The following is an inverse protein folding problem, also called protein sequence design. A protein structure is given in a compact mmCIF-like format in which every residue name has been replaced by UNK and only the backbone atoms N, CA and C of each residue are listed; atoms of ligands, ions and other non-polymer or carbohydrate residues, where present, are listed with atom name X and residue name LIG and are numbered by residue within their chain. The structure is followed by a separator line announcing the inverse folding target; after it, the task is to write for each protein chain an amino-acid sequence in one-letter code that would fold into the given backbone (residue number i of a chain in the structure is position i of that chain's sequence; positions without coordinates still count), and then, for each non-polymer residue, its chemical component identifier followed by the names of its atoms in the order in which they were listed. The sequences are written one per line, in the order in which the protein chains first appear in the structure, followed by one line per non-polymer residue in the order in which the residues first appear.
data_IF_982985320524
#
_entry.id   IF_982985320524
#
_cell.length_a   1.000
_cell.length_b   1.000
_cell.length_c   1.000
_cell.angle_alpha   90.00
_cell.angle_beta   90.00
_cell.angle_gamma   90.00
#
_symmetry.space_group_name_H-M   'P 1'
#
loop_
_entity.id
_entity.type
_entity.pdbx_description
1 polymer ?
#
# COMPACT_ATOMS: atom_id res chain seq x y z
N UNK A 1 -6.99 1.16 -8.91
CA UNK A 1 -6.37 0.36 -9.25
C UNK A 1 -7.21 -1.09 -9.86
N UNK A 2 -6.58 -1.49 -11.10
CA UNK A 2 -7.92 -2.20 -11.76
C UNK A 2 -7.31 -3.60 -11.34
N UNK A 3 -7.95 -4.55 -12.01
CA UNK A 3 -7.78 -6.24 -11.55
C UNK A 3 -5.89 -6.65 -11.63
N UNK A 4 -5.66 -6.37 -12.69
CA UNK A 4 -4.29 -6.62 -13.34
C UNK A 4 -3.10 -6.05 -12.26
N UNK A 5 -3.59 -4.69 -12.32
CA UNK A 5 -2.17 -3.88 -11.18
C UNK A 5 -2.25 -4.40 -9.84
N UNK A 6 -3.44 -5.30 -9.47
CA UNK A 6 -3.56 -5.63 -7.67
C UNK A 6 -3.15 -7.16 -7.72
N UNK A 7 -3.19 -7.88 -8.74
CA UNK A 7 -1.76 -9.02 -8.86
C UNK A 7 -0.56 -8.65 -8.70
N UNK A 8 -0.46 -8.11 -9.83
CA UNK A 8 1.00 -7.90 -9.35
C UNK A 8 1.98 -7.24 -8.35
N UNK A 9 1.10 -6.80 -7.86
CA UNK A 9 1.06 -5.83 -6.01
C UNK A 9 1.50 -7.14 -5.32
N UNK A 10 0.72 -8.36 -5.34
CA UNK A 10 0.84 -9.68 -4.76
C UNK A 10 2.47 -10.57 -4.79
N UNK A 11 3.14 -10.21 -6.21
CA UNK A 11 4.53 -10.45 -6.02
C UNK A 11 5.40 -9.53 -5.92
N UNK A 12 5.21 -8.24 -5.39
CA UNK A 12 6.51 -7.66 -5.04
C UNK A 12 6.76 -7.93 -3.53
N UNK A 13 7.91 -7.17 -3.42
CA UNK A 13 8.87 -7.46 -2.20
C UNK A 13 7.96 -6.65 -1.33
N UNK A 14 7.68 -6.99 0.13
CA UNK A 14 7.25 -6.36 1.59
C UNK A 14 7.79 -4.30 1.43
N UNK A 15 9.46 -4.63 1.15
CA UNK A 15 9.94 -3.22 0.84
C UNK A 15 9.39 -1.92 0.15
N UNK A 16 9.06 -2.61 -1.16
CA UNK A 16 8.47 -2.14 -2.37
C UNK A 16 7.48 -1.33 -2.00
N UNK A 17 6.28 -2.47 -1.50
CA UNK A 17 4.59 -2.21 -0.98
C UNK A 17 4.58 -1.12 -0.11
N UNK A 18 6.13 -0.85 0.98
CA UNK A 18 5.73 0.06 2.13
C UNK A 18 6.36 1.84 1.10
N UNK A 19 7.22 1.53 -0.08
CA UNK A 19 7.65 2.80 -0.28
C UNK A 19 6.58 2.87 -1.33
N UNK A 20 5.61 2.26 -2.11
CA UNK A 20 4.69 2.31 -2.73
C UNK A 20 3.43 3.27 -1.34
N UNK A 21 3.05 2.80 -1.04
CA UNK A 21 2.51 3.42 0.40
C UNK A 21 2.61 4.87 0.90
N UNK A 22 4.14 4.93 0.93
CA UNK A 22 4.41 6.39 1.38
C UNK A 22 4.10 7.11 0.17
N UNK A 23 4.24 7.31 -0.86
CA UNK A 23 4.47 7.66 -2.53
C UNK A 23 3.01 7.87 -2.55
N UNK A 24 1.86 6.97 -2.31
CA UNK A 24 0.48 7.32 -2.20
C UNK A 24 -0.19 8.07 -0.99
N UNK A 25 0.75 8.20 0.07
CA UNK A 25 0.04 9.11 0.96
C UNK A 25 0.29 10.40 0.99
N UNK A 26 1.65 10.55 0.23
CA UNK A 26 2.10 11.99 -0.28
C UNK A 26 1.43 12.38 -1.37
N UNK A 27 1.32 11.68 -2.07
CA UNK A 27 -0.24 12.22 -3.62
C UNK A 27 -0.86 12.36 -2.68
N UNK A 28 -1.86 11.69 -2.14
CA UNK A 28 -2.95 12.20 -1.24
C UNK A 28 -3.14 13.26 -0.34
N UNK A 29 -2.05 13.31 -0.13
CA UNK A 29 -1.86 14.99 1.14
C UNK A 29 -1.72 15.98 -0.16
N UNK A 30 -0.43 16.23 -1.42
CA UNK A 30 -0.27 17.16 -2.37
C UNK A 30 -1.91 17.19 -2.74
N UNK A 31 -2.93 16.39 -3.12
CA UNK A 31 -3.85 16.26 -3.88
C UNK A 31 -4.99 17.39 -2.96
N UNK A 32 -4.77 16.83 -1.45
CA UNK A 32 -5.87 17.74 -0.59
C UNK A 32 -5.19 19.20 -0.51
N UNK A 33 -3.80 19.51 -0.18
CA UNK A 33 -3.35 21.16 -1.26
C UNK A 33 -3.84 21.67 -2.16
N UNK A 34 -3.94 20.88 -3.23
CA UNK A 34 -4.44 21.50 -4.57
C UNK A 34 -5.67 21.65 -4.66
N UNK A 35 -6.66 20.74 -3.58
CA UNK A 35 -8.10 20.87 -3.63
C UNK A 35 -8.28 21.81 -2.81
N UNK A 36 -7.57 22.40 -1.74
CA UNK A 36 -7.73 23.49 -0.68
C UNK A 36 -7.29 25.21 -1.59
N UNK A 37 -6.61 25.04 -2.10
CA UNK A 37 -5.95 25.47 -3.39
C UNK A 37 -7.18 26.05 -4.63
N UNK A 38 -8.36 25.48 -4.75
CA UNK A 38 -8.71 25.30 -5.88
C UNK A 38 -8.31 25.40 -6.95
N UNK A 39 -7.03 24.31 -7.14
CA UNK A 39 -6.46 23.91 -8.31
C UNK A 39 -6.81 22.56 -8.77
N UNK A 40 -7.48 21.76 -7.93
CA UNK A 40 -7.97 20.23 -8.18
C UNK A 40 -9.15 20.09 -9.17
N UNK A 41 -8.94 19.39 -10.53
CA UNK A 41 -9.89 19.84 -11.61
C UNK A 41 -10.46 18.00 -11.62
N UNK A 42 -10.07 17.07 -10.98
CA UNK A 42 -10.62 15.57 -10.20
C UNK A 42 -10.92 15.55 -9.21
N UNK A 43 -11.92 15.90 -8.78
CA UNK A 43 -12.45 16.00 -7.18
C UNK A 43 -12.47 14.19 -6.78
N UNK A 44 -12.34 13.32 -7.73
CA UNK A 44 -12.50 12.01 -7.51
C UNK A 44 -10.74 11.15 -7.55
N UNK A 45 -10.25 11.97 -7.69
CA UNK A 45 -8.59 11.67 -7.65
C UNK A 45 -8.52 11.09 -6.54
N UNK A 46 -8.74 11.82 -4.89
CA UNK A 46 -8.26 11.72 -3.94
C UNK A 46 -8.91 10.11 -3.65
N UNK A 47 -10.13 10.02 -3.66
CA UNK A 47 -10.98 8.86 -3.44
C UNK A 47 -10.19 7.47 -4.23
N UNK A 48 -9.73 7.42 -5.34
CA UNK A 48 -9.38 6.55 -6.20
C UNK A 48 -8.15 6.33 -5.49
N UNK A 49 -7.34 7.42 -4.90
CA UNK A 49 -5.77 7.30 -4.43
C UNK A 49 -5.83 6.90 -2.76
N UNK A 50 -6.84 7.16 -2.54
CA UNK A 50 -7.17 6.29 -0.80
C UNK A 50 -7.53 5.02 -1.21
N UNK A 51 -8.40 4.47 -1.77
CA UNK A 51 -8.29 3.23 -2.29
C UNK A 51 -7.56 2.25 -2.82
N UNK A 52 -6.32 2.43 -3.83
CA UNK A 52 -5.51 2.40 -4.14
C UNK A 52 -4.26 2.17 -2.68
N UNK A 53 -3.96 3.54 -1.99
CA UNK A 53 -3.59 2.71 -0.56
C UNK A 53 -4.50 1.55 0.39
N UNK A 54 -5.14 1.68 0.42
CA UNK A 54 -6.31 0.61 1.54
C UNK A 54 -6.00 -0.57 0.91
N UNK A 55 -5.69 -0.54 -0.54
CA UNK A 55 -5.56 -2.16 -1.04
C UNK A 55 -3.95 -2.48 -0.94
N UNK A 56 -3.18 -1.68 -1.22
CA UNK A 56 -1.22 -2.07 -0.43
C UNK A 56 -0.73 -2.26 0.74
N UNK A 57 -1.96 -1.46 1.94
CA UNK A 57 -1.95 -1.90 3.21
C UNK A 57 -2.71 -3.30 3.52
N UNK A 58 -3.37 -3.67 2.73
CA UNK A 58 -3.89 -5.01 2.67
C UNK A 58 -3.42 -5.78 2.11
N UNK A 59 -2.73 -6.03 1.53
CA UNK A 59 -1.52 -6.75 1.20
C UNK A 59 -0.64 -7.12 2.05
N UNK A 60 0.06 -5.95 2.22
CA UNK A 60 1.24 -5.98 3.60
C UNK A 60 0.38 -6.52 4.82
N UNK A 61 -0.52 -6.26 5.24
CA UNK A 61 -1.57 -6.93 6.57
C UNK A 61 -1.40 -8.93 6.04
N UNK A 62 -1.84 -8.95 5.03
CA UNK A 62 -1.59 -10.10 4.98
C UNK A 62 -0.94 -11.20 4.58
N UNK A 63 0.93 -10.20 3.84
CA UNK A 63 2.33 -10.94 3.97
C UNK A 63 2.37 -11.08 5.56
N UNK A 64 2.38 -9.99 6.27
CA UNK A 64 2.80 -10.04 7.90
C UNK A 64 2.03 -11.24 8.56
N UNK A 65 0.43 -11.66 8.38
CA UNK A 65 0.12 -12.51 8.75
C UNK A 65 0.14 -13.91 8.80
N UNK A 66 0.93 -13.58 7.20
CA UNK A 66 1.62 -15.42 6.61
C UNK A 66 2.83 -15.53 7.47
N UNK A 67 3.76 -14.78 7.55
CA UNK A 67 4.61 -14.59 8.32
C UNK A 67 4.73 -15.01 9.89
N UNK A 68 3.53 -14.10 10.47
CA UNK A 68 3.07 -14.37 11.89
C UNK A 68 2.46 -15.95 12.22
N UNK A 69 2.08 -16.63 10.75
CA UNK A 69 1.62 -18.19 11.00
C UNK A 69 2.45 -19.34 10.49
N UNK A 70 3.19 -18.59 9.61
CA UNK A 70 4.23 -19.64 8.96
C UNK A 70 5.79 -19.32 9.15
N UNK A 71 6.36 -19.23 10.46
CA UNK A 71 7.56 -18.57 10.45
C UNK A 71 8.72 -18.99 10.50
N UNK A 72 8.77 -20.51 9.80
CA UNK A 72 9.45 -21.20 9.13
C UNK A 72 9.55 -21.17 7.57
N UNK A 73 8.09 -20.74 6.90
CA UNK A 73 8.54 -20.36 5.30
C UNK A 73 9.21 -19.50 4.78
N UNK A 74 9.58 -18.30 5.75
CA UNK A 74 10.18 -17.27 5.29
C UNK A 74 10.95 -16.97 6.49
N UNK A 75 12.39 -17.99 6.31
CA UNK A 75 13.53 -18.22 6.55
C UNK A 75 13.96 -16.91 8.16
N UNK A 76 13.28 -16.85 9.17
CA UNK A 76 12.87 -16.26 10.51
C UNK A 76 13.66 -17.43 10.97
N UNK A 77 14.89 -17.24 11.41
CA UNK A 77 15.28 -18.04 12.39
C UNK A 77 14.88 -17.38 13.82
N UNK A 78 14.75 -18.59 14.56
CA UNK A 78 13.73 -18.39 15.90
C UNK A 78 14.37 -17.26 16.80
N UNK A 79 13.97 -15.97 16.96
CA UNK A 79 14.26 -14.99 17.57
C UNK A 79 13.79 -15.53 19.10
N UNK A 80 14.80 -16.03 19.93
CA UNK A 80 14.60 -16.12 21.27
C UNK A 80 14.17 -14.92 22.14
N UNK A 81 13.31 -15.21 23.20
CA UNK A 81 13.02 -14.31 24.15
C UNK A 81 13.96 -13.41 24.69
#
# INVERSE_FOLDING_TARGET
MKKDELNNLKGTEVKSLLIKAKDLKKEIDDLHLEKNMNKLKNLKSISKKRKELAQVLTILRQIQLLAELEPDLIGAEKGTI
#
